data_IF_153379059178
#
_entry.id   IF_153379059178
#
_cell.length_a   1.000
_cell.length_b   1.000
_cell.length_c   1.000
_cell.angle_alpha   90.00
_cell.angle_beta   90.00
_cell.angle_gamma   90.00
#
_symmetry.space_group_name_H-M   'P 1'
#
loop_
_entity.id
_entity.type
_entity.pdbx_description
1 polymer ?
#
# COMPACT_ATOMS: atom_id res chain seq x y z
N UNK A 1 5.97 28.33 0.57
CA UNK A 1 5.45 27.20 0.06
C UNK A 1 4.45 26.36 0.36
N UNK A 2 2.97 26.38 0.07
CA UNK A 2 1.77 25.54 0.61
C UNK A 2 2.63 24.28 0.93
N UNK A 3 2.64 23.86 2.15
CA UNK A 3 2.07 22.70 2.48
C UNK A 3 1.16 21.65 2.40
N UNK A 4 1.83 21.35 1.68
CA UNK A 4 0.25 20.32 1.05
C UNK A 4 0.76 19.14 2.18
N UNK A 5 -0.48 19.27 3.47
CA UNK A 5 -0.22 18.21 4.34
C UNK A 5 -0.77 17.00 3.74
N UNK A 6 0.01 16.06 4.32
CA UNK A 6 -0.22 14.49 3.95
C UNK A 6 -1.56 14.10 4.84
N UNK A 7 -2.62 13.32 4.22
CA UNK A 7 -3.60 12.88 5.18
C UNK A 7 -4.15 11.83 4.51
N UNK A 8 -5.00 10.61 5.49
CA UNK A 8 -5.69 9.97 4.47
C UNK A 8 -6.58 10.27 3.28
N UNK A 9 -7.14 11.58 3.27
CA UNK A 9 -8.34 11.86 1.95
C UNK A 9 -6.79 12.68 0.98
N UNK A 10 -5.78 12.60 1.13
CA UNK A 10 -4.63 13.24 0.38
C UNK A 10 -3.59 12.37 -0.22
N UNK A 11 -2.96 11.79 0.46
CA UNK A 11 -1.47 10.60 0.69
C UNK A 11 -1.93 9.61 -0.54
N UNK A 12 -3.25 9.36 -1.69
CA UNK A 12 -3.26 8.37 -2.73
C UNK A 12 -3.03 9.79 -3.99
N UNK A 13 -3.34 10.98 -3.69
CA UNK A 13 -3.34 11.83 -4.77
C UNK A 13 -1.45 12.26 -4.99
N UNK A 14 -1.48 12.49 -3.76
CA UNK A 14 0.29 13.28 -3.83
C UNK A 14 1.43 12.52 -3.87
N UNK A 15 0.75 10.76 -3.85
CA UNK A 15 1.84 9.36 -4.44
C UNK A 15 1.77 9.84 -6.15
N UNK A 16 0.44 9.79 -5.97
CA UNK A 16 0.40 9.93 -7.45
C UNK A 16 1.65 11.06 -8.30
N UNK A 17 0.89 12.04 -7.67
CA UNK A 17 2.28 12.95 -8.05
C UNK A 17 3.39 12.78 -7.94
N UNK A 18 3.74 12.76 -6.86
CA UNK A 18 5.27 12.00 -6.38
C UNK A 18 5.73 11.23 -7.40
N UNK A 19 4.99 9.84 -7.74
CA UNK A 19 5.64 8.88 -8.87
C UNK A 19 5.56 9.62 -10.24
N UNK A 20 4.68 10.69 -10.76
CA UNK A 20 4.74 11.43 -12.05
C UNK A 20 6.24 12.30 -12.16
N UNK A 21 6.68 13.00 -11.01
CA UNK A 21 7.49 13.65 -10.90
C UNK A 21 9.08 13.41 -10.37
N UNK A 22 9.19 11.92 -10.17
CA UNK A 22 9.97 11.23 -9.44
C UNK A 22 10.47 11.82 -8.05
N UNK A 23 9.64 12.54 -7.30
CA UNK A 23 9.50 13.01 -6.23
C UNK A 23 9.84 11.97 -5.15
N UNK A 24 11.12 11.63 -4.89
CA UNK A 24 11.35 10.48 -4.30
C UNK A 24 11.64 10.43 -2.55
N UNK A 25 11.50 11.65 -2.61
CA UNK A 25 11.36 12.52 -0.81
C UNK A 25 9.69 12.46 -0.80
N UNK A 26 8.77 12.89 -1.29
CA UNK A 26 7.80 13.00 -1.24
C UNK A 26 7.11 11.13 -1.27
N UNK A 27 7.45 10.59 -1.74
CA UNK A 27 7.16 9.05 -1.88
C UNK A 27 7.43 8.59 -0.79
N UNK A 28 8.71 8.83 -0.25
CA UNK A 28 9.60 8.58 1.51
C UNK A 28 7.93 8.83 2.64
N UNK A 29 7.84 10.25 2.39
CA UNK A 29 7.15 10.78 3.19
C UNK A 29 5.40 10.21 3.62
N UNK A 30 4.93 10.03 2.61
CA UNK A 30 3.82 9.48 2.45
C UNK A 30 3.72 7.97 2.80
N UNK A 31 5.04 7.01 2.68
CA UNK A 31 4.83 5.89 3.26
C UNK A 31 5.04 5.79 4.39
N UNK A 32 6.23 7.03 5.07
CA UNK A 32 6.40 6.84 6.47
C UNK A 32 4.71 7.59 7.58
N UNK A 33 4.45 8.17 6.84
CA UNK A 33 2.44 8.47 7.09
C UNK A 33 1.75 7.41 7.33
N UNK A 34 1.34 6.78 5.85
CA UNK A 34 0.97 5.41 6.27
C UNK A 34 0.95 4.33 6.77
N UNK A 35 2.60 4.19 6.89
CA UNK A 35 2.61 3.60 7.87
C UNK A 35 2.34 3.58 9.81
N UNK A 36 2.96 5.03 9.70
CA UNK A 36 2.79 5.50 11.24
C UNK A 36 1.34 6.40 11.63
N UNK A 37 1.09 6.61 10.97
CA UNK A 37 0.03 7.95 11.23
C UNK A 37 -1.17 7.71 10.39
N UNK A 38 -1.74 7.57 9.66
CA UNK A 38 -2.84 6.67 8.88
C UNK A 38 -3.56 5.93 9.50
N UNK A 39 -4.84 6.18 9.89
CA UNK A 39 -5.61 5.37 10.15
C UNK A 39 -6.96 4.46 9.43
N UNK A 40 -6.14 4.11 7.83
CA UNK A 40 -6.42 3.72 6.54
C UNK A 40 -6.81 2.41 7.41
N UNK A 41 -7.45 1.94 6.33
CA UNK A 41 -7.29 0.06 6.40
C UNK A 41 -6.24 -0.39 5.89
N UNK A 42 -6.06 -1.60 5.88
CA UNK A 42 -5.35 -2.98 5.34
C UNK A 42 -5.77 -2.91 3.72
N UNK A 43 -7.50 -2.71 3.42
CA UNK A 43 -7.87 -2.65 2.37
C UNK A 43 -7.62 -1.06 1.49
N UNK A 44 -7.23 -0.18 2.23
CA UNK A 44 -6.79 0.75 1.53
C UNK A 44 -4.88 0.93 1.48
N UNK A 45 -4.24 0.40 2.21
CA UNK A 45 -3.15 0.36 2.62
C UNK A 45 -2.19 -0.22 1.67
N UNK A 46 -2.77 -1.44 0.99
CA UNK A 46 -2.06 -2.62 0.40
C UNK A 46 -1.90 -2.01 -0.68
N UNK A 47 -3.34 -2.59 -1.61
CA UNK A 47 -2.88 -1.88 -3.29
C UNK A 47 -2.33 -0.71 -3.14
N UNK A 48 -2.57 0.47 -2.40
CA UNK A 48 -1.81 1.60 -2.52
C UNK A 48 -0.16 1.18 -2.58
N UNK A 49 -0.04 0.52 -1.75
CA UNK A 49 1.60 0.02 -1.44
C UNK A 49 2.29 -0.63 -3.00
N UNK A 50 1.55 -1.73 -3.54
CA UNK A 50 1.98 -2.28 -4.00
C UNK A 50 2.14 -1.20 -5.68
N UNK A 51 0.72 -0.79 -6.06
CA UNK A 51 0.59 0.57 -7.13
C UNK A 51 1.93 1.46 -7.01
N UNK A 52 2.24 1.89 -5.69
CA UNK A 52 3.84 3.14 -5.49
C UNK A 52 4.69 2.60 -5.57
N UNK A 53 4.69 1.17 -5.77
CA UNK A 53 5.84 0.82 -4.65
C UNK A 53 6.79 0.76 -3.56
N UNK A 54 5.93 0.43 -2.62
CA UNK A 54 6.21 1.19 -1.36
C UNK A 54 6.31 -0.02 -0.27
N UNK A 55 8.10 -0.11 -0.93
CA UNK A 55 8.23 -1.79 -0.08
C UNK A 55 8.42 -1.96 1.38
N UNK A 56 8.34 -0.84 1.91
CA UNK A 56 8.22 -0.92 3.65
C UNK A 56 6.89 -0.87 4.25
N UNK A 57 6.01 -0.50 3.31
CA UNK A 57 4.42 -0.69 3.65
C UNK A 57 3.97 -1.93 3.02
N UNK A 58 3.98 -2.43 2.39
CA UNK A 58 4.33 -3.65 1.69
C UNK A 58 4.53 -4.73 3.24
N UNK A 59 5.85 -4.47 2.83
CA UNK A 59 6.00 -5.37 4.49
C UNK A 59 5.03 -5.29 5.56
N UNK A 60 5.07 -4.55 5.82
CA UNK A 60 3.80 -3.84 7.45
C UNK A 60 2.43 -4.59 6.89
N UNK A 61 2.29 -4.06 5.51
CA UNK A 61 0.66 -4.78 5.08
C UNK A 61 0.87 -6.38 5.41
N UNK A 62 1.67 -7.08 5.07
CA UNK A 62 1.82 -8.53 5.27
C UNK A 62 2.47 -8.88 6.46
N UNK A 63 2.75 -8.14 7.36
CA UNK A 63 2.87 -8.56 8.82
C UNK A 63 1.66 -8.34 9.68
N UNK A 64 0.82 -7.64 8.72
CA UNK A 64 -0.82 -7.24 9.71
C UNK A 64 -1.74 -8.17 9.11
N UNK A 65 -1.29 -8.98 8.31
CA UNK A 65 -2.64 -9.91 8.13
C UNK A 65 -2.59 -11.34 8.73
N UNK A 66 -3.65 -11.67 8.64
CA UNK A 66 -4.18 -12.58 10.07
C UNK A 66 -5.03 -13.56 9.37
N UNK A 67 -5.62 -14.95 10.16
CA UNK A 67 -6.60 -15.43 9.89
C UNK A 67 -7.88 -14.80 9.64
N UNK A 68 -8.17 -13.70 9.96
CA UNK A 68 -9.29 -12.95 10.46
C UNK A 68 -9.62 -11.91 9.16
N UNK A 69 -8.23 -11.79 8.17
CA UNK A 69 -7.94 -10.85 7.26
C UNK A 69 -9.30 -11.28 6.18
N UNK A 70 -9.87 -10.32 5.37
CA UNK A 70 -10.82 -10.99 4.26
C UNK A 70 -9.69 -10.61 3.11
N UNK A 71 -9.20 -11.60 2.39
CA UNK A 71 -8.78 -11.20 1.45
C UNK A 71 -8.79 -11.39 0.32
N UNK A 72 -10.22 -11.27 0.18
CA UNK A 72 -11.34 -10.65 -1.11
C UNK A 72 -10.98 -9.18 -1.14
N UNK A 73 -10.73 -8.50 0.01
CA UNK A 73 -10.82 -7.25 0.19
C UNK A 73 -9.24 -6.46 -0.63
N UNK A 74 -8.52 -7.24 -0.35
CA UNK A 74 -7.35 -7.03 -1.18
C UNK A 74 -6.85 -6.94 -2.64
N UNK A 75 -7.75 -8.32 -3.36
CA UNK A 75 -7.64 -8.30 -4.19
C UNK A 75 -7.91 -6.83 -5.09
N UNK A 76 -6.85 -6.49 -6.22
CA UNK A 76 -7.00 -5.93 -6.77
C UNK A 76 -8.02 -5.46 -7.96
N UNK A 77 -8.71 -4.71 -8.81
CA UNK A 77 -10.36 -4.80 -9.34
C UNK A 77 -9.35 -5.44 -10.55
N UNK A 78 -8.38 -4.98 -11.47
CA UNK A 78 -7.35 -5.16 -12.37
C UNK A 78 -6.39 -6.11 -11.42
N UNK A 79 -6.34 -7.48 -12.25
CA UNK A 79 -5.33 -8.22 -11.74
C UNK A 79 -3.90 -8.09 -12.31
N UNK A 80 -3.77 -7.28 -13.08
CA UNK A 80 -2.46 -6.93 -13.80
C UNK A 80 -1.75 -6.17 -12.90
N UNK A 81 -2.80 -5.01 -11.91
CA UNK A 81 -1.93 -4.17 -10.86
C UNK A 81 -1.10 -4.80 -9.77
N UNK A 82 -0.77 -6.14 -9.87
CA UNK A 82 -0.18 -6.69 -8.88
C UNK A 82 0.91 -7.88 -10.35
N UNK A 83 2.29 -7.75 -9.98
CA UNK A 83 2.57 -8.58 -10.36
C UNK A 83 2.94 -9.46 -9.83
N UNK A 84 3.59 -11.09 -10.68
CA UNK A 84 3.27 -12.29 -10.53
C UNK A 84 4.49 -12.53 -8.95
N UNK A 85 5.29 -11.69 -8.31
CA UNK A 85 5.86 -12.37 -7.42
C UNK A 85 4.93 -11.75 -6.42
N UNK A 86 4.05 -10.49 -6.79
CA UNK A 86 2.98 -10.22 -5.27
C UNK A 86 2.22 -10.76 -5.26
N UNK A 87 1.77 -11.54 -6.50
CA UNK A 87 0.90 -12.78 -6.27
C UNK A 87 1.03 -13.94 -5.46
N UNK A 88 2.15 -14.48 -6.12
CA UNK A 88 3.16 -15.51 -5.26
C UNK A 88 2.89 -15.53 -3.60
N UNK A 89 3.74 -13.98 -3.30
CA UNK A 89 3.47 -13.67 -2.13
C UNK A 89 1.90 -14.14 -1.31
N UNK A 90 1.33 -13.28 -2.22
CA UNK A 90 -0.06 -12.53 -1.31
C UNK A 90 -0.62 -14.14 -1.38
N UNK A 91 -0.88 -15.18 -2.25
CA UNK A 91 -1.23 -16.32 -2.47
C UNK A 91 -0.72 -17.38 -0.93
N UNK A 92 0.80 -17.18 -1.02
CA UNK A 92 1.26 -17.82 0.09
C UNK A 92 1.03 -17.30 1.39
N UNK A 93 0.92 -15.92 1.57
CA UNK A 93 0.68 -16.11 2.99
C UNK A 93 -0.88 -16.24 3.23
N UNK A 94 -1.83 -16.52 2.26
CA UNK A 94 -3.49 -16.57 2.30
C UNK A 94 -3.49 -18.05 2.71
N UNK A 95 -2.83 -18.92 1.87
CA UNK A 95 -2.76 -20.09 2.23
C UNK A 95 -2.16 -20.96 3.43
N UNK A 96 -1.20 -19.81 4.03
CA UNK A 96 -0.51 -20.25 5.45
C UNK A 96 -1.18 -19.88 7.03
N UNK A 97 -2.95 -19.41 6.63
CA UNK A 97 -3.63 -19.73 7.53
C UNK A 97 -4.69 -20.69 7.06
N UNK A 98 -4.89 -20.91 6.14
CA UNK A 98 -5.65 -22.26 6.06
C UNK A 98 -5.14 -23.26 6.44
#
# INVERSE_FOLDING_TARGET
MRKYKISDDTVSEILKLADFFDAKVVVRRCEEFLMNTSKESLKFKFPLAIKNKLAELKKKCFSEMTKSTNFKDLIPDDSTDFDTEVWKEFFSKAISFI
#
